data_IF_487240017651
#
_entry.id   IF_487240017651
#
_cell.length_a   1.000
_cell.length_b   1.000
_cell.length_c   1.000
_cell.angle_alpha   90.00
_cell.angle_beta   90.00
_cell.angle_gamma   90.00
#
_symmetry.space_group_name_H-M   'P 1'
#
loop_
_entity.id
_entity.type
_entity.pdbx_description
1 polymer ?
#
# COMPACT_ATOMS: atom_id res chain seq x y z
N UNK A 1 -54.78 8.32 73.86
CA UNK A 1 -54.47 9.29 73.39
C UNK A 1 -54.03 8.82 71.84
N UNK A 2 -54.53 8.81 70.84
CA UNK A 2 -53.68 10.20 69.45
C UNK A 2 -53.12 9.71 68.35
N UNK A 3 -53.81 8.50 67.47
CA UNK A 3 -54.73 9.30 66.51
C UNK A 3 -53.28 9.71 65.46
N UNK A 4 -52.68 9.09 64.07
CA UNK A 4 -53.02 9.72 62.52
C UNK A 4 -52.68 8.35 61.51
N UNK A 5 -53.22 7.74 60.65
CA UNK A 5 -54.12 8.82 59.82
C UNK A 5 -53.92 8.51 58.54
N UNK A 6 -54.67 7.53 58.08
CA UNK A 6 -54.61 7.24 56.03
C UNK A 6 -55.65 8.48 55.80
N UNK A 7 -54.59 8.77 54.46
CA UNK A 7 -55.78 9.45 53.15
C UNK A 7 -54.83 9.88 52.25
N UNK A 8 -54.64 8.66 51.23
CA UNK A 8 -54.89 9.22 49.82
C UNK A 8 -54.94 10.55 49.29
N UNK A 9 -54.96 11.27 48.06
CA UNK A 9 -54.95 11.95 46.84
C UNK A 9 -53.61 12.44 46.40
N UNK A 10 -52.56 12.87 45.44
CA UNK A 10 -53.90 12.60 44.38
C UNK A 10 -53.17 12.55 43.06
N UNK A 11 -53.43 12.11 41.23
CA UNK A 11 -52.91 12.32 40.30
C UNK A 11 -52.63 13.62 40.44
N UNK A 12 -51.23 13.64 38.84
CA UNK A 12 -51.28 13.81 37.53
C UNK A 12 -49.69 14.31 37.80
N UNK A 13 -49.26 13.39 36.47
CA UNK A 13 -49.08 13.40 35.20
C UNK A 13 -47.53 14.59 34.82
N UNK A 14 -46.66 14.03 34.64
CA UNK A 14 -45.62 14.45 33.43
C UNK A 14 -45.53 13.69 32.29
N UNK A 15 -46.32 13.23 31.27
CA UNK A 15 -45.86 12.45 30.11
C UNK A 15 -44.55 13.70 29.72
N UNK A 16 -43.48 12.36 30.23
CA UNK A 16 -42.04 13.06 29.80
C UNK A 16 -41.05 11.85 28.85
N UNK A 17 -41.71 11.68 27.40
CA UNK A 17 -40.71 11.22 26.54
C UNK A 17 -39.83 9.56 27.14
N UNK A 18 -40.49 8.82 26.11
CA UNK A 18 -39.70 7.38 26.18
C UNK A 18 -38.73 8.13 24.85
N UNK A 19 -37.65 8.62 25.15
CA UNK A 19 -36.46 8.69 24.39
C UNK A 19 -36.50 7.04 23.67
N UNK A 20 -37.07 6.62 22.80
CA UNK A 20 -36.47 5.25 22.25
C UNK A 20 -34.81 5.10 21.82
N UNK A 21 -34.16 5.08 22.26
CA UNK A 21 -32.95 5.32 22.13
C UNK A 21 -32.50 4.68 20.64
N UNK A 22 -31.46 5.01 19.68
CA UNK A 22 -31.60 4.79 18.88
C UNK A 22 -31.13 3.51 18.77
N UNK A 23 -31.43 2.22 17.88
CA UNK A 23 -31.15 1.10 17.84
C UNK A 23 -29.86 1.09 17.74
N UNK A 24 -28.75 -0.09 18.21
CA UNK A 24 -27.77 0.06 17.95
C UNK A 24 -27.06 -0.17 16.71
N UNK A 25 -27.05 0.29 15.74
CA UNK A 25 -26.86 0.59 14.80
C UNK A 25 -26.01 -0.60 13.67
N UNK A 26 -26.15 -1.57 13.31
CA UNK A 26 -25.83 -3.02 12.52
C UNK A 26 -24.99 -3.36 12.15
N UNK A 27 -24.01 -2.48 12.39
CA UNK A 27 -22.38 -2.31 11.30
C UNK A 27 -22.33 -3.28 11.14
N UNK A 28 -22.12 -4.13 12.82
CA UNK A 28 -21.21 -5.22 12.81
C UNK A 28 -22.34 -6.34 11.71
N UNK A 29 -23.69 -6.49 11.84
CA UNK A 29 -23.96 -7.47 10.93
C UNK A 29 -24.27 -7.42 9.41
N UNK A 30 -23.41 -6.22 9.23
CA UNK A 30 -23.16 -6.36 7.66
C UNK A 30 -23.10 -7.54 7.09
N UNK A 31 -23.40 -7.73 5.86
CA UNK A 31 -22.53 -9.22 4.87
C UNK A 31 -21.20 -8.40 4.57
N UNK A 32 -20.43 -9.42 4.81
CA UNK A 32 -18.88 -9.06 4.01
C UNK A 32 -18.36 -8.82 2.71
N UNK A 33 -19.21 -8.84 1.92
CA UNK A 33 -19.14 -8.67 0.62
C UNK A 33 -19.62 -7.02 0.58
N UNK A 34 -20.42 -6.37 1.31
CA UNK A 34 -20.62 -4.84 1.85
C UNK A 34 -19.26 -4.78 2.48
N UNK A 35 -18.70 -4.84 3.57
CA UNK A 35 -18.10 -4.57 4.37
C UNK A 35 -16.39 -4.55 3.49
N UNK A 36 -16.51 -5.41 2.54
CA UNK A 36 -15.47 -5.83 1.63
C UNK A 36 -15.35 -4.15 0.25
N UNK A 37 -16.75 -4.13 -0.04
CA UNK A 37 -16.86 -2.86 -0.81
C UNK A 37 -16.61 -1.44 0.17
N UNK A 38 -16.71 -1.36 1.39
CA UNK A 38 -16.49 -0.29 2.10
C UNK A 38 -14.98 -0.27 1.86
N UNK A 39 -14.53 -1.69 2.33
CA UNK A 39 -13.02 -1.09 2.49
C UNK A 39 -12.22 -0.82 1.14
N UNK A 40 -12.93 -1.18 -0.46
CA UNK A 40 -12.36 -0.44 -1.23
C UNK A 40 -12.34 0.75 -1.52
N UNK A 41 -13.42 1.86 -0.82
CA UNK A 41 -13.39 3.21 -0.89
C UNK A 41 -12.32 3.82 0.23
N UNK A 42 -11.95 3.05 1.16
CA UNK A 42 -10.92 3.76 2.13
C UNK A 42 -9.84 3.59 1.43
N UNK A 43 -8.40 4.58 2.28
CA UNK A 43 -7.38 4.31 2.08
C UNK A 43 -6.63 3.60 3.45
N UNK A 44 -5.32 3.15 3.47
CA UNK A 44 -4.84 1.94 3.64
C UNK A 44 -5.60 2.08 5.29
N UNK A 45 -5.12 3.49 5.89
CA UNK A 45 -5.19 4.23 7.04
C UNK A 45 -6.23 3.41 7.78
N UNK A 46 -7.26 4.28 6.90
CA UNK A 46 -8.41 3.98 7.17
C UNK A 46 -9.12 2.40 7.71
N UNK A 47 -9.02 1.84 6.70
CA UNK A 47 -8.79 0.15 6.52
C UNK A 47 -8.29 -0.02 7.81
N UNK A 48 -6.90 -0.19 7.85
CA UNK A 48 -6.72 -0.63 9.43
C UNK A 48 -7.14 -0.02 10.33
N UNK A 49 -7.84 1.22 10.48
CA UNK A 49 -8.89 1.10 11.79
C UNK A 49 -9.72 1.10 11.91
N UNK A 50 -10.69 0.46 10.66
CA UNK A 50 -11.89 0.04 10.49
C UNK A 50 -11.69 -1.93 10.48
N UNK A 51 -10.28 -2.48 10.20
CA UNK A 51 -10.22 -3.71 10.86
C UNK A 51 -10.46 -4.12 12.19
N UNK A 52 -9.63 -3.02 12.88
CA UNK A 52 -10.14 -2.53 14.73
C UNK A 52 -11.45 -2.69 15.06
N UNK A 53 -12.26 -2.43 14.16
CA UNK A 53 -13.92 -2.22 14.55
C UNK A 53 -14.66 -3.08 15.36
N UNK A 54 -14.38 -4.20 14.69
CA UNK A 54 -14.21 -6.35 15.34
C UNK A 54 -13.88 -7.02 14.34
N UNK A 55 -14.14 -8.26 15.15
CA UNK A 55 -13.79 -9.28 14.84
C UNK A 55 -13.99 -10.05 12.99
N UNK A 56 -15.40 -9.48 12.86
CA UNK A 56 -15.88 -9.67 11.55
C UNK A 56 -15.13 -8.70 10.29
N UNK A 57 -14.89 -7.36 10.49
CA UNK A 57 -14.23 -6.64 9.66
C UNK A 57 -12.71 -6.94 9.28
N UNK A 58 -12.06 -7.29 10.65
CA UNK A 58 -10.78 -7.80 10.86
C UNK A 58 -10.76 -8.91 9.72
N UNK A 59 -11.70 -9.64 9.57
CA UNK A 59 -11.94 -11.40 8.44
C UNK A 59 -12.15 -10.66 7.39
N UNK A 60 -12.74 -9.94 7.30
CA UNK A 60 -12.88 -9.06 5.99
C UNK A 60 -11.72 -8.66 5.43
N UNK A 61 -10.93 -7.54 6.07
CA UNK A 61 -9.32 -6.77 6.09
C UNK A 61 -8.63 -8.17 5.71
N UNK A 62 -8.41 -9.15 5.99
CA UNK A 62 -7.86 -10.39 5.23
C UNK A 62 -8.03 -10.63 4.02
N UNK A 63 -9.25 -10.79 3.53
CA UNK A 63 -9.65 -11.30 2.28
C UNK A 63 -8.62 -10.52 1.19
N UNK A 64 -7.93 -11.92 0.24
CA UNK A 64 -7.17 -11.54 -0.85
C UNK A 64 -7.67 -10.74 -1.69
N UNK A 65 -8.58 -10.79 -1.96
CA UNK A 65 -9.50 -9.82 -2.95
C UNK A 65 -9.15 -8.30 -2.82
N UNK A 66 -9.07 -7.54 -1.60
CA UNK A 66 -8.49 -6.24 -1.13
C UNK A 66 -7.37 -6.12 -1.62
N UNK A 67 -6.58 -6.72 -1.67
CA UNK A 67 -5.10 -6.46 -1.75
C UNK A 67 -4.28 -6.36 -3.32
N UNK A 68 -5.51 -7.03 -4.44
CA UNK A 68 -4.75 -7.34 -5.65
C UNK A 68 -3.81 -6.04 -6.29
N UNK A 69 -4.42 -4.82 -5.49
CA UNK A 69 -3.43 -3.64 -6.72
C UNK A 69 -2.63 -2.78 -5.17
N UNK A 70 -1.66 -2.89 -5.27
CA UNK A 70 -1.11 -1.71 -3.80
C UNK A 70 0.15 -0.85 -4.59
N UNK A 71 0.27 0.67 -3.77
CA UNK A 71 0.98 1.60 -4.00
C UNK A 71 1.54 1.19 -2.73
N UNK A 72 3.13 1.13 -3.46
CA UNK A 72 4.28 1.22 -2.18
C UNK A 72 5.18 2.43 -2.54
N UNK A 73 5.26 2.82 -1.24
CA UNK A 73 6.12 3.78 -1.42
C UNK A 73 7.21 3.79 -0.37
N UNK A 74 8.60 4.00 -1.12
CA UNK A 74 10.30 4.27 -0.67
C UNK A 74 10.59 5.22 -0.33
N UNK A 75 10.18 5.92 0.82
CA UNK A 75 11.40 7.15 1.11
C UNK A 75 11.93 6.33 2.21
N UNK A 76 13.21 7.24 2.14
CA UNK A 76 13.51 8.27 3.44
C UNK A 76 12.77 8.45 4.50
N UNK A 77 12.90 8.75 5.57
CA UNK A 77 12.75 8.98 7.01
C UNK A 77 11.72 10.38 6.81
N UNK A 78 11.25 10.30 7.53
CA UNK A 78 9.62 11.51 7.59
C UNK A 78 10.36 12.91 7.49
N UNK A 79 9.97 13.45 6.59
CA UNK A 79 10.12 15.11 6.64
C UNK A 79 8.64 15.47 7.64
N UNK A 80 9.01 16.64 8.53
CA UNK A 80 7.87 17.33 9.04
C UNK A 80 7.21 18.18 8.18
N UNK A 81 7.74 18.31 6.49
CA UNK A 81 6.71 19.01 5.79
C UNK A 81 5.21 17.77 5.61
N UNK A 82 5.20 16.81 5.40
CA UNK A 82 3.97 16.02 5.41
C UNK A 82 3.25 15.26 6.09
N UNK A 83 3.41 16.02 7.55
CA UNK A 83 2.57 16.04 8.84
C UNK A 83 0.85 16.21 8.92
N UNK A 84 0.57 16.66 7.28
CA UNK A 84 -0.77 17.36 7.35
C UNK A 84 -2.01 15.49 6.60
N UNK A 85 -0.96 14.59 6.00
CA UNK A 85 -1.72 13.19 5.78
C UNK A 85 -1.59 12.53 7.11
N UNK A 86 -1.26 12.32 7.76
CA UNK A 86 -0.48 11.24 8.73
C UNK A 86 -1.27 10.93 9.93
N UNK A 87 -2.43 10.73 10.09
CA UNK A 87 -3.17 10.20 10.81
C UNK A 87 -2.90 8.60 11.72
N UNK A 88 -1.99 8.03 11.13
CA UNK A 88 -1.42 6.50 10.94
C UNK A 88 -1.01 6.28 12.23
N UNK A 89 -0.50 7.35 12.97
CA UNK A 89 0.42 7.45 13.88
C UNK A 89 0.51 6.59 15.42
N UNK A 90 -0.84 6.48 15.90
CA UNK A 90 -1.73 6.28 16.99
C UNK A 90 -2.06 4.74 17.34
N UNK A 91 -1.44 3.87 16.07
CA UNK A 91 -2.37 2.37 16.12
C UNK A 91 -0.79 1.57 16.50
N UNK A 92 -1.38 0.36 17.32
CA UNK A 92 0.00 -0.60 17.75
C UNK A 92 0.83 -1.14 15.95
N UNK A 93 0.36 -0.85 15.19
CA UNK A 93 1.01 -0.68 13.34
C UNK A 93 2.07 0.18 13.50
N UNK A 94 2.10 1.62 13.59
CA UNK A 94 2.39 2.89 14.29
C UNK A 94 3.72 2.88 14.68
N UNK A 95 4.45 1.98 14.60
CA UNK A 95 6.12 2.10 14.57
C UNK A 95 6.74 3.09 13.79
N UNK A 96 7.39 4.09 14.49
CA UNK A 96 7.65 4.73 13.52
C UNK A 96 8.88 4.29 11.91
N UNK A 97 8.16 3.97 11.18
CA UNK A 97 9.27 2.84 10.04
C UNK A 97 9.07 3.06 8.83
N UNK A 98 9.94 3.51 8.18
CA UNK A 98 10.11 4.24 6.85
C UNK A 98 8.54 3.36 5.76
N UNK A 99 8.17 4.34 5.38
CA UNK A 99 7.11 3.56 4.59
C UNK A 99 7.13 2.30 3.47
N UNK A 100 8.44 2.10 3.28
CA UNK A 100 9.75 0.86 2.52
C UNK A 100 9.31 0.09 3.69
N UNK A 101 9.61 0.03 4.75
CA UNK A 101 9.06 -1.09 5.78
C UNK A 101 7.49 -1.65 6.21
N UNK A 102 6.78 -0.90 6.01
CA UNK A 102 5.50 -1.07 5.84
C UNK A 102 4.72 -1.62 4.83
N UNK A 103 6.04 -1.44 3.75
CA UNK A 103 5.52 -2.16 2.24
C UNK A 103 6.08 -3.79 2.37
N UNK A 104 7.34 -4.26 3.11
CA UNK A 104 7.75 -5.18 3.26
C UNK A 104 6.94 -5.80 3.92
N UNK A 105 6.59 -5.60 5.50
CA UNK A 105 5.17 -6.32 6.04
C UNK A 105 4.16 -6.88 5.64
N UNK A 106 3.59 -5.94 4.94
CA UNK A 106 2.35 -6.25 3.79
C UNK A 106 3.14 -7.06 2.96
N UNK A 107 3.75 -7.29 1.71
CA UNK A 107 3.86 -8.39 1.05
C UNK A 107 4.51 -9.26 2.06
N UNK A 108 5.23 -9.60 3.31
CA UNK A 108 5.42 -10.80 3.55
C UNK A 108 3.77 -11.12 4.11
N UNK A 109 2.57 -10.74 4.38
CA UNK A 109 1.68 -10.85 4.83
C UNK A 109 0.29 -11.53 3.45
N UNK A 110 0.82 -10.51 2.27
CA UNK A 110 -0.42 -10.84 1.48
C UNK A 110 0.15 -10.98 0.02
N UNK A 111 1.88 -11.71 -0.34
CA UNK A 111 2.54 -11.37 -1.59
C UNK A 111 1.73 -12.10 -2.49
N UNK A 112 1.33 -13.57 -2.50
CA UNK A 112 0.31 -14.11 -2.89
C UNK A 112 -0.80 -13.66 -3.65
N UNK A 113 -1.55 -13.27 -3.24
CA UNK A 113 -2.56 -11.70 -3.34
C UNK A 113 -2.58 -11.10 -4.34
N UNK A 114 -1.24 -10.11 -4.21
CA UNK A 114 -1.15 -8.98 -5.01
C UNK A 114 -0.90 -9.24 -6.27
N UNK A 115 -1.28 -8.72 -6.92
CA UNK A 115 -1.17 -8.91 -8.38
C UNK A 115 -0.94 -7.06 -9.53
N UNK A 116 -0.89 -6.48 -8.65
CA UNK A 116 -0.64 -4.99 -9.01
C UNK A 116 0.29 -4.29 -8.26
N UNK A 117 1.67 -3.84 -8.75
CA UNK A 117 2.16 -2.87 -7.46
C UNK A 117 2.41 -1.57 -8.52
N UNK A 118 2.29 -0.64 -7.75
CA UNK A 118 3.21 0.66 -7.94
C UNK A 118 4.39 0.74 -6.68
N UNK A 119 5.44 1.05 -7.25
CA UNK A 119 6.57 1.48 -6.09
C UNK A 119 7.06 3.14 -7.03
N UNK A 120 6.70 3.60 -5.65
CA UNK A 120 7.71 5.18 -5.73
C UNK A 120 8.60 5.71 -4.72
N UNK A 121 9.54 5.93 -5.41
CA UNK A 121 11.16 6.60 -4.55
C UNK A 121 10.40 7.62 -4.66
N UNK A 122 10.85 8.54 -3.46
CA UNK A 122 10.35 9.49 -2.86
C UNK A 122 11.56 10.49 -2.65
N UNK A 123 12.55 10.18 -2.00
CA UNK A 123 13.66 10.83 -1.57
C UNK A 123 15.17 10.16 -1.94
N UNK A 124 15.94 11.05 -2.82
CA UNK A 124 17.36 10.55 -3.58
C UNK A 124 18.05 10.34 -2.45
N UNK A 125 18.56 11.15 -1.53
CA UNK A 125 19.04 11.31 0.03
C UNK A 125 19.50 9.72 0.73
N UNK A 126 18.13 9.02 0.40
CA UNK A 126 17.44 7.42 1.18
C UNK A 126 17.61 6.66 0.74
N UNK A 127 18.31 6.65 -1.14
CA UNK A 127 18.46 5.59 -1.88
C UNK A 127 19.52 4.42 -1.12
N UNK A 128 20.45 4.61 -0.76
CA UNK A 128 20.68 3.23 -0.27
C UNK A 128 20.04 2.23 0.89
N UNK A 129 18.72 2.84 2.26
CA UNK A 129 17.84 2.21 2.87
C UNK A 129 16.79 2.07 1.94
N UNK A 130 16.26 2.75 1.09
CA UNK A 130 15.62 2.15 0.01
C UNK A 130 15.81 1.02 -1.24
N UNK A 131 17.01 0.94 -1.64
CA UNK A 131 17.56 0.12 -2.24
C UNK A 131 17.31 -1.44 -1.74
N UNK A 132 17.82 -0.93 -0.02
CA UNK A 132 17.56 -2.19 0.64
C UNK A 132 16.43 -3.14 1.08
N UNK A 133 15.56 -2.08 1.69
CA UNK A 133 14.08 -2.24 1.27
C UNK A 133 13.14 -3.01 0.19
N UNK A 134 13.88 -2.02 -0.93
CA UNK A 134 13.38 -2.76 -2.31
C UNK A 134 13.69 -4.26 -2.91
N UNK A 135 15.05 -4.77 -2.30
CA UNK A 135 15.77 -5.82 -2.19
C UNK A 135 14.61 -6.89 -1.45
N UNK A 136 14.48 -6.45 -0.39
CA UNK A 136 13.79 -7.83 0.71
C UNK A 136 12.18 -7.38 -0.05
N UNK A 137 11.49 -5.67 -0.62
CA UNK A 137 10.63 -6.17 -1.51
C UNK A 137 10.35 -7.27 -2.43
N UNK A 138 11.48 -7.13 -3.26
CA UNK A 138 11.76 -8.20 -4.37
C UNK A 138 11.57 -9.38 -4.02
N UNK A 139 12.06 -9.85 -2.76
CA UNK A 139 12.62 -11.19 -2.47
C UNK A 139 10.79 -11.60 -1.52
N UNK A 140 10.46 -10.95 -1.11
CA UNK A 140 8.84 -11.13 -0.39
C UNK A 140 7.61 -11.50 -1.61
N UNK A 141 8.00 -11.00 -2.69
CA UNK A 141 7.04 -10.86 -3.81
C UNK A 141 7.76 -12.17 -4.76
N UNK A 142 8.62 -13.27 -4.46
CA UNK A 142 8.72 -14.37 -5.46
C UNK A 142 7.81 -15.20 -5.96
N UNK A 143 6.83 -14.74 -4.86
CA UNK A 143 6.15 -16.17 -5.40
C UNK A 143 4.40 -15.25 -5.30
N UNK A 144 4.81 -13.79 -5.83
CA UNK A 144 3.71 -13.56 -6.45
C UNK A 144 2.94 -13.64 -7.59
N UNK A 145 2.05 -13.43 -8.52
CA UNK A 145 1.76 -13.40 -10.25
C UNK A 145 1.16 -12.59 -10.30
N UNK A 146 2.23 -11.46 -10.30
CA UNK A 146 2.25 -9.65 -10.67
C UNK A 146 1.88 -9.29 -12.16
N UNK A 147 0.36 -9.06 -12.30
CA UNK A 147 0.20 -8.57 -13.88
C UNK A 147 0.50 -7.40 -14.00
N UNK A 148 0.47 -6.30 -13.27
CA UNK A 148 1.29 -4.94 -13.48
C UNK A 148 1.96 -4.61 -12.56
N UNK A 149 3.19 -4.17 -13.21
CA UNK A 149 4.24 -3.43 -12.09
C UNK A 149 4.40 -1.98 -12.36
N UNK A 150 4.43 -1.08 -12.03
CA UNK A 150 4.94 0.43 -12.00
C UNK A 150 5.76 0.78 -11.26
N UNK A 151 6.71 1.06 -11.62
CA UNK A 151 7.98 2.03 -10.81
C UNK A 151 8.44 3.35 -11.14
N UNK A 152 8.69 4.04 -10.47
CA UNK A 152 8.99 5.67 -11.01
C UNK A 152 9.84 6.28 -9.11
N UNK A 153 10.57 7.26 -9.90
CA UNK A 153 11.16 8.33 -9.00
C UNK A 153 12.76 7.49 -8.79
N UNK A 154 12.78 6.94 -9.17
CA UNK A 154 14.25 6.10 -8.75
C UNK A 154 15.23 7.12 -9.06
N UNK A 155 15.21 7.80 -10.12
CA UNK A 155 16.79 8.98 -10.05
C UNK A 155 17.84 9.07 -10.40
N UNK A 156 18.26 7.85 -11.13
CA UNK A 156 19.61 6.86 -10.77
C UNK A 156 20.79 8.26 -11.36
N UNK A 157 20.19 9.33 -11.56
CA UNK A 157 21.35 10.21 -12.25
C UNK A 157 22.32 10.51 -11.47
N UNK A 158 23.32 10.48 -11.86
CA UNK A 158 24.47 10.97 -10.92
C UNK A 158 25.22 9.57 -9.65
N UNK A 159 24.27 8.98 -9.57
CA UNK A 159 24.02 7.26 -8.62
C UNK A 159 25.04 6.68 -9.27
N UNK A 160 26.37 6.44 -9.20
CA UNK A 160 27.38 5.20 -9.45
C UNK A 160 27.87 4.21 -8.50
N UNK A 161 28.05 3.02 -8.75
CA UNK A 161 28.73 2.03 -8.41
C UNK A 161 27.74 1.07 -7.31
N UNK A 162 27.76 0.37 -6.48
CA UNK A 162 27.13 -0.93 -6.03
C UNK A 162 25.55 -0.24 -5.78
N UNK A 163 25.23 0.80 -5.44
CA UNK A 163 23.44 1.10 -5.40
C UNK A 163 23.15 1.21 -6.12
N UNK A 164 23.20 1.60 -7.55
CA UNK A 164 22.50 1.42 -9.15
C UNK A 164 22.73 -0.29 -9.40
N UNK A 165 23.66 -1.19 -8.73
CA UNK A 165 23.51 -2.42 -8.95
C UNK A 165 22.70 -3.22 -8.16
N UNK A 166 22.67 -3.19 -6.99
CA UNK A 166 21.80 -3.68 -6.45
C UNK A 166 20.39 -3.23 -6.16
N UNK A 167 20.05 -1.91 -7.02
CA UNK A 167 18.66 -1.53 -7.40
C UNK A 167 18.23 -2.45 -8.73
N UNK A 168 19.41 -2.11 -9.45
CA UNK A 168 19.18 -2.85 -10.96
C UNK A 168 18.98 -4.34 -10.92
N UNK A 169 19.68 -5.30 -10.17
CA UNK A 169 19.47 -6.55 -9.24
C UNK A 169 18.15 -6.68 -9.12
N UNK A 170 17.85 -6.25 -7.89
CA UNK A 170 16.53 -6.32 -7.28
C UNK A 170 15.66 -6.20 -8.30
N UNK A 171 15.02 -5.25 -9.31
CA UNK A 171 14.30 -5.31 -10.43
C UNK A 171 14.58 -6.62 -11.21
N UNK A 172 15.58 -6.91 -11.63
CA UNK A 172 15.68 -8.12 -12.54
C UNK A 172 14.90 -9.42 -11.85
N UNK A 173 15.25 -9.34 -10.98
CA UNK A 173 14.95 -10.45 -10.41
C UNK A 173 13.25 -10.65 -9.63
N UNK A 174 12.73 -9.20 -9.36
CA UNK A 174 11.62 -9.20 -8.75
C UNK A 174 10.48 -9.68 -10.22
N UNK A 175 11.32 -8.82 -11.54
CA UNK A 175 11.05 -9.28 -12.85
C UNK A 175 10.73 -10.90 -13.46
N UNK A 176 11.63 -11.37 -13.35
CA UNK A 176 12.13 -12.74 -13.25
C UNK A 176 11.49 -13.49 -13.17
N UNK A 177 10.87 -13.29 -11.63
CA UNK A 177 9.99 -14.35 -10.97
C UNK A 177 8.39 -13.97 -11.77
N UNK A 178 8.52 -13.21 -12.06
CA UNK A 178 6.60 -12.85 -12.84
C UNK A 178 6.93 -13.41 -14.42
N UNK A 179 5.85 -14.78 -14.30
CA UNK A 179 5.45 -15.14 -15.69
C UNK A 179 4.18 -14.28 -15.92
N UNK A 180 3.40 -14.07 -15.49
CA UNK A 180 2.40 -13.36 -16.03
C UNK A 180 1.64 -11.88 -16.08
N UNK A 181 2.77 -10.78 -16.36
CA UNK A 181 3.71 -10.17 -16.10
C UNK A 181 2.32 -9.24 -17.62
N UNK A 182 1.36 -8.67 -17.89
CA UNK A 182 0.49 -7.99 -18.65
C UNK A 182 1.17 -6.55 -18.83
N UNK A 183 1.67 -5.85 -18.31
CA UNK A 183 1.96 -4.57 -17.72
C UNK A 183 3.32 -4.26 -16.81
N UNK A 184 4.13 -3.71 -18.03
CA UNK A 184 4.97 -3.05 -16.87
C UNK A 184 5.48 -1.48 -17.64
N UNK A 185 5.32 -0.59 -16.60
CA UNK A 185 5.99 0.79 -16.68
C UNK A 185 7.01 1.46 -15.43
N UNK A 186 7.85 1.90 -16.10
CA UNK A 186 9.12 2.74 -15.46
C UNK A 186 8.98 4.38 -15.63
N UNK A 187 9.75 5.25 -14.76
CA UNK A 187 9.24 6.71 -15.06
C UNK A 187 10.50 6.82 -14.30
N UNK A 188 10.99 7.86 -15.18
CA UNK A 188 11.99 8.77 -14.50
C UNK A 188 13.57 8.18 -13.70
N UNK A 189 13.76 6.86 -14.17
CA UNK A 189 14.61 5.59 -13.41
C UNK A 189 16.08 6.32 -13.84
N UNK A 190 16.95 6.64 -14.97
CA UNK A 190 17.59 7.25 -15.88
C UNK A 190 18.52 5.79 -14.86
N UNK A 191 18.78 4.77 -15.61
CA UNK A 191 19.52 3.76 -15.48
C UNK A 191 20.63 4.28 -16.82
N UNK A 192 21.85 3.67 -16.08
CA UNK A 192 22.28 3.55 -18.02
C UNK A 192 21.89 2.81 -19.02
N UNK A 193 22.83 2.47 -20.10
CA UNK A 193 22.55 1.93 -20.93
C UNK A 193 22.18 0.17 -20.71
N UNK A 194 23.78 -0.06 -20.25
CA UNK A 194 23.58 -1.34 -19.73
C UNK A 194 22.94 -2.00 -19.15
N UNK A 195 22.69 -1.38 -17.67
CA UNK A 195 21.76 -1.48 -16.55
C UNK A 195 19.90 -1.48 -17.50
N UNK A 196 19.51 -0.89 -18.43
CA UNK A 196 18.82 -0.67 -18.64
C UNK A 196 18.29 -1.84 -19.96
N UNK A 197 19.08 -1.91 -20.45
CA UNK A 197 18.96 -2.88 -21.18
C UNK A 197 18.97 -5.09 -21.06
N UNK A 198 19.91 -4.30 -19.83
CA UNK A 198 19.66 -6.15 -18.62
C UNK A 198 18.64 -6.01 -18.22
N UNK A 199 17.69 -5.04 -17.73
CA UNK A 199 16.45 -4.87 -17.14
C UNK A 199 15.32 -5.64 -18.30
N UNK A 200 15.94 -4.83 -19.73
CA UNK A 200 14.71 -5.06 -20.95
C UNK A 200 14.91 -6.80 -21.16
N UNK A 201 16.06 -7.24 -21.36
CA UNK A 201 16.94 -8.12 -21.05
C UNK A 201 15.49 -9.38 -20.92
N UNK A 202 15.78 -9.16 -18.96
CA UNK A 202 15.41 -10.06 -18.14
C UNK A 202 13.63 -10.01 -18.68
N UNK A 203 13.15 -8.85 -18.65
CA UNK A 203 11.37 -8.53 -18.77
C UNK A 203 11.24 -9.74 -20.34
N UNK A 204 11.87 -9.26 -21.19
CA UNK A 204 11.47 -10.39 -22.80
C UNK A 204 11.67 -11.40 -22.38
N UNK A 205 12.82 -11.82 -21.96
CA UNK A 205 13.00 -13.49 -20.97
C UNK A 205 11.84 -14.21 -20.30
N UNK A 206 11.21 -13.53 -19.21
CA UNK A 206 10.22 -13.59 -18.62
C UNK A 206 9.16 -13.69 -18.51
N UNK A 207 8.54 -12.41 -19.75
CA UNK A 207 7.15 -12.37 -19.92
C UNK A 207 6.89 -11.85 -21.17
N UNK A 208 7.46 -11.96 -22.38
CA UNK A 208 7.48 -11.61 -23.43
C UNK A 208 6.43 -11.74 -24.19
N UNK A 209 5.52 -12.89 -23.99
CA UNK A 209 4.36 -13.46 -24.01
C UNK A 209 3.32 -12.91 -23.51
N UNK A 210 3.22 -12.12 -22.53
CA UNK A 210 2.32 -12.05 -21.66
C UNK A 210 2.04 -10.30 -21.81
N UNK A 211 2.97 -10.00 -22.31
CA UNK A 211 3.15 -8.36 -21.78
C UNK A 211 2.60 -7.95 -22.91
N UNK A 212 1.50 -6.68 -22.87
CA UNK A 212 0.65 -5.92 -23.43
C UNK A 212 0.76 -4.31 -23.58
N UNK A 213 1.41 -3.79 -23.07
CA UNK A 213 1.83 -2.64 -22.44
C UNK A 213 2.87 -2.39 -21.69
N UNK A 214 3.79 -1.09 -21.86
CA UNK A 214 5.47 -0.92 -21.95
C UNK A 214 5.40 0.13 -22.10
N UNK A 215 5.55 1.08 -20.92
CA UNK A 215 5.71 2.22 -21.01
C UNK A 215 6.98 2.84 -20.42
N UNK A 216 8.21 3.30 -21.27
CA UNK A 216 9.69 3.26 -20.51
C UNK A 216 9.78 5.25 -20.41
N UNK A 217 9.37 5.64 -19.83
CA UNK A 217 9.71 7.00 -19.74
C UNK A 217 10.68 7.54 -19.42
N UNK A 218 11.95 7.62 -19.55
CA UNK A 218 13.17 8.18 -18.76
C UNK A 218 13.64 6.88 -18.07
N UNK A 219 13.58 5.68 -18.66
CA UNK A 219 13.90 4.47 -18.04
C UNK A 219 15.70 4.69 -18.46
N UNK A 220 15.96 5.47 -19.39
CA UNK A 220 17.37 5.79 -19.73
C UNK A 220 18.08 7.13 -18.94
N UNK A 221 19.30 7.38 -18.59
CA UNK A 221 19.86 8.57 -18.57
C UNK A 221 19.39 9.04 -19.93
N UNK A 222 19.72 10.89 -19.86
CA UNK A 222 19.61 11.26 -21.35
C UNK A 222 20.62 11.56 -21.49
N UNK A 223 21.71 10.78 -21.71
CA UNK A 223 23.35 10.82 -22.20
C UNK A 223 23.76 11.14 -24.07
N UNK A 224 22.61 10.38 -24.52
CA UNK A 224 23.43 10.33 -25.54
C UNK A 224 22.17 11.59 -26.77
N UNK A 225 23.14 12.81 -27.08
CA UNK A 225 22.72 13.53 -27.67
C UNK A 225 22.83 12.57 -28.98
N UNK A 226 22.02 12.10 -29.81
CA UNK A 226 22.04 11.66 -31.13
C UNK A 226 22.68 12.35 -31.83
N UNK A 227 22.81 13.87 -31.69
CA UNK A 227 22.95 14.85 -32.64
C UNK A 227 24.39 15.15 -32.48
N UNK A 228 25.51 14.47 -33.10
CA UNK A 228 26.80 15.13 -33.34
C UNK A 228 26.34 16.27 -34.47
N UNK A 229 26.63 17.53 -33.88
CA UNK A 229 27.16 18.91 -35.27
C UNK A 229 28.18 18.73 -35.19
#
# INVERSE_FOLDING_TARGET
>A
MTTKGNKIRQKNSTKGQHHTSPEPQLWSLLPATIVLAIYTYLGDIDRVSMARVCKTWYQVFQVPALWRSRIMRFSGKRSQGDIKSELWLKSKFASPRSYGQQAIKFAKQFSTSVQEITVHFLLLSELRESANLFRELSTCLDEASLRYIYISGLGLEGVRGQIRKDLTDSLKRLIEKQHSLRKFRIKSSHFDLESGLQILQCLAGASAQTITDLALNGLFQNGVSLYRE
#
